data_IF_579026400987
#
_entry.id   IF_579026400987
#
_cell.length_a   1.000
_cell.length_b   1.000
_cell.length_c   1.000
_cell.angle_alpha   90.00
_cell.angle_beta   90.00
_cell.angle_gamma   90.00
#
_symmetry.space_group_name_H-M   'P 1'
#
loop_
_entity.id
_entity.type
_entity.pdbx_description
1 polymer ?
#
# COMPACT_ATOMS: atom_id res chain seq x y z
N UNK A 1 -2.62 15.75 -20.41
CA UNK A 1 -2.69 16.98 -18.98
C UNK A 1 -4.15 17.92 -19.89
N UNK A 2 -3.97 18.10 -21.11
CA UNK A 2 -5.00 19.12 -21.78
C UNK A 2 -6.43 18.93 -21.26
N UNK A 3 -6.94 17.67 -20.21
CA UNK A 3 -8.46 17.08 -19.80
C UNK A 3 -8.87 17.65 -18.66
N UNK A 4 -7.34 17.93 -17.75
CA UNK A 4 -7.59 17.80 -16.43
C UNK A 4 -6.77 19.71 -16.24
N UNK A 5 -7.55 20.01 -15.33
CA UNK A 5 -7.09 21.70 -15.03
C UNK A 5 -6.04 21.65 -13.75
N UNK A 6 -5.08 22.27 -14.11
CA UNK A 6 -4.18 22.72 -12.13
C UNK A 6 -5.62 22.94 -11.41
N UNK A 7 -6.34 23.83 -11.44
CA UNK A 7 -6.95 23.73 -10.33
C UNK A 7 -8.15 22.46 -9.39
N UNK A 8 -8.07 21.91 -10.83
CA UNK A 8 -8.87 20.16 -10.30
C UNK A 8 -7.85 19.25 -9.25
N UNK A 9 -6.55 19.61 -10.27
CA UNK A 9 -5.26 18.77 -9.17
C UNK A 9 -4.77 19.45 -7.60
N UNK A 10 -4.74 20.71 -7.77
CA UNK A 10 -4.54 21.01 -6.62
C UNK A 10 -5.43 21.29 -5.52
N UNK A 11 -6.85 20.68 -5.59
CA UNK A 11 -7.75 20.39 -5.02
C UNK A 11 -7.82 18.98 -4.63
N UNK A 12 -7.18 18.46 -5.26
CA UNK A 12 -6.98 16.75 -4.96
C UNK A 12 -6.57 16.24 -3.25
N UNK A 13 -6.95 16.12 -2.21
CA UNK A 13 -7.00 16.06 -1.16
C UNK A 13 -5.72 15.37 -0.48
N UNK A 14 -5.52 14.04 -1.21
CA UNK A 14 -3.97 13.28 -1.54
C UNK A 14 -3.23 13.99 -1.54
N UNK A 15 -2.80 14.60 -2.72
CA UNK A 15 -1.85 15.46 -3.10
C UNK A 15 -1.68 16.81 -1.98
N UNK A 16 -2.62 17.99 -2.01
CA UNK A 16 -2.38 18.76 -0.98
C UNK A 16 -1.74 18.84 0.37
N UNK A 17 -1.96 17.03 0.75
CA UNK A 17 -1.53 16.49 2.28
C UNK A 17 0.22 16.30 1.79
N UNK A 18 0.13 15.65 1.16
CA UNK A 18 1.46 15.44 0.23
C UNK A 18 2.69 16.22 0.39
N UNK A 19 2.04 17.26 -0.06
CA UNK A 19 3.07 18.77 -0.52
C UNK A 19 3.38 19.85 0.69
N UNK A 20 1.87 19.39 1.65
CA UNK A 20 2.10 19.31 3.29
C UNK A 20 3.33 19.52 3.58
N UNK A 21 3.02 18.04 4.02
CA UNK A 21 4.35 16.63 4.43
C UNK A 21 5.62 16.68 4.05
N UNK A 22 6.44 17.12 2.68
CA UNK A 22 7.34 17.36 1.85
C UNK A 22 7.86 18.59 2.25
N UNK A 23 6.70 19.48 2.92
CA UNK A 23 7.41 21.56 2.71
C UNK A 23 7.42 21.48 1.58
N UNK A 24 6.89 21.48 0.60
CA UNK A 24 7.13 22.33 -1.36
C UNK A 24 6.25 23.22 -1.13
N UNK A 25 5.98 24.13 -0.07
CA UNK A 25 5.67 25.22 -0.21
C UNK A 25 5.43 26.47 -0.97
N UNK A 26 6.85 26.49 -1.45
CA UNK A 26 7.99 27.60 -2.32
C UNK A 26 8.43 26.70 -3.85
N UNK A 27 8.42 25.09 -3.53
CA UNK A 27 8.95 25.12 -4.98
C UNK A 27 8.30 23.65 -5.35
N UNK A 28 7.06 23.64 -5.74
CA UNK A 28 6.21 22.01 -5.89
C UNK A 28 6.91 22.32 -7.36
N UNK A 29 7.09 20.81 -7.85
CA UNK A 29 7.68 20.15 -8.72
C UNK A 29 6.67 20.22 -9.67
N UNK A 30 6.74 20.19 -11.05
CA UNK A 30 5.49 20.45 -11.79
C UNK A 30 5.29 18.77 -11.90
N UNK A 31 6.06 17.88 -11.89
CA UNK A 31 6.33 16.68 -12.42
C UNK A 31 5.44 16.00 -10.81
N UNK A 32 5.52 16.77 -9.70
CA UNK A 32 5.06 16.06 -8.74
C UNK A 32 2.90 16.74 -8.57
N UNK A 33 3.12 17.59 -9.01
CA UNK A 33 1.50 18.31 -9.35
C UNK A 33 0.46 17.41 -10.05
N UNK A 34 1.12 16.86 -11.05
CA UNK A 34 0.97 16.33 -12.26
C UNK A 34 1.03 14.58 -12.11
N UNK A 35 1.53 14.28 -10.85
CA UNK A 35 1.32 12.27 -11.04
C UNK A 35 -0.19 12.22 -10.73
N UNK A 36 -0.82 12.44 -10.62
CA UNK A 36 -1.97 12.33 -10.39
C UNK A 36 -2.89 11.77 -11.95
N UNK A 37 -2.28 12.67 -13.11
CA UNK A 37 -2.64 12.22 -14.28
C UNK A 37 -1.49 11.61 -14.94
N UNK A 38 -0.70 11.11 -14.28
CA UNK A 38 -0.01 10.21 -14.71
C UNK A 38 -0.39 8.73 -14.32
N UNK A 39 -0.73 8.68 -12.99
CA UNK A 39 -1.59 7.59 -12.68
C UNK A 39 -2.87 6.73 -13.37
N UNK A 40 -3.32 7.99 -13.66
CA UNK A 40 -4.72 7.85 -14.34
C UNK A 40 -4.26 7.28 -15.83
N UNK A 41 -3.45 7.82 -16.09
CA UNK A 41 -2.65 7.12 -17.36
C UNK A 41 -2.39 5.97 -17.53
N UNK A 42 -1.57 5.30 -16.43
CA UNK A 42 -1.15 4.37 -16.14
C UNK A 42 -2.47 2.92 -15.82
N UNK A 43 -2.96 3.80 -15.21
CA UNK A 43 -4.69 2.49 -14.84
C UNK A 43 -5.30 2.44 -16.55
N UNK A 44 -5.67 3.52 -16.59
CA UNK A 44 -6.50 3.88 -17.95
C UNK A 44 -5.80 3.09 -19.22
N UNK A 45 -3.87 2.78 -19.14
CA UNK A 45 -3.86 2.37 -20.71
C UNK A 45 -3.64 0.54 -20.83
N UNK A 46 -3.86 0.48 -19.10
CA UNK A 46 -4.30 -0.95 -18.98
C UNK A 46 -5.91 -1.36 -18.94
N UNK A 47 -6.46 -0.77 -19.11
CA UNK A 47 -8.02 -1.06 -18.90
C UNK A 47 -8.39 -0.99 -17.68
N UNK A 48 -7.91 -0.97 -16.82
CA UNK A 48 -8.15 -1.71 -15.49
C UNK A 48 -9.26 -1.54 -14.79
N UNK A 49 -9.89 -2.57 -14.44
CA UNK A 49 -11.88 -1.99 -13.62
C UNK A 49 -11.47 -2.09 -12.17
N UNK A 50 -10.30 -2.36 -11.52
CA UNK A 50 -9.90 -2.56 -10.30
C UNK A 50 -8.77 -2.13 -9.68
N UNK A 51 -8.71 -1.63 -9.34
CA UNK A 51 -7.44 -0.45 -8.46
C UNK A 51 -7.32 -0.76 -6.76
N UNK A 52 -6.37 -1.79 -6.27
CA UNK A 52 -5.97 -1.85 -4.97
C UNK A 52 -5.63 -0.76 -4.21
N UNK A 53 -6.07 -0.32 -3.57
CA UNK A 53 -5.71 1.68 -3.10
C UNK A 53 -6.41 1.06 -1.52
N UNK A 54 -5.41 2.39 -0.79
CA UNK A 54 -5.84 2.78 0.71
C UNK A 54 -6.92 4.27 0.57
N UNK A 55 -6.99 4.07 1.54
CA UNK A 55 -8.23 4.99 1.80
C UNK A 55 -7.68 6.60 1.08
N UNK A 56 -6.51 7.27 1.42
CA UNK A 56 -6.25 8.14 1.13
C UNK A 56 -5.65 8.30 -0.39
N UNK A 57 -6.27 7.07 -1.86
CA UNK A 57 -6.42 7.34 -2.71
C UNK A 57 -7.36 7.09 -3.52
N UNK A 58 -8.24 7.15 -2.72
CA UNK A 58 -10.18 7.28 -3.34
C UNK A 58 -9.95 8.56 -4.45
N UNK A 59 -9.45 10.10 -3.82
CA UNK A 59 -9.59 11.03 -4.75
C UNK A 59 -9.03 10.99 -5.54
N UNK A 60 -7.10 9.86 -6.10
CA UNK A 60 -7.05 9.78 -7.32
C UNK A 60 -8.05 8.94 -8.23
N UNK A 61 -8.72 7.92 -7.48
CA UNK A 61 -9.83 7.04 -8.35
C UNK A 61 -10.68 7.64 -9.07
N UNK A 62 -11.09 8.60 -8.25
CA UNK A 62 -12.06 9.71 -8.49
C UNK A 62 -11.83 10.89 -9.87
N UNK A 63 -10.42 11.12 -9.34
CA UNK A 63 -9.96 11.77 -10.90
C UNK A 63 -9.62 11.14 -12.01
N UNK A 64 -9.29 9.95 -11.45
CA UNK A 64 -9.11 8.52 -13.10
C UNK A 64 -10.30 8.94 -13.91
N UNK A 65 -11.67 8.34 -12.77
CA UNK A 65 -12.89 7.97 -13.65
C UNK A 65 -13.43 9.75 -14.24
N UNK A 66 -12.96 10.69 -13.94
CA UNK A 66 -13.28 12.23 -14.37
C UNK A 66 -12.63 11.97 -15.97
N UNK A 67 -11.39 11.71 -15.55
CA UNK A 67 -10.53 11.67 -16.70
C UNK A 67 -11.66 10.72 -17.74
N UNK A 68 -11.55 9.41 -17.48
CA UNK A 68 -12.11 8.73 -18.24
C UNK A 68 -13.29 9.05 -18.85
N UNK A 69 -14.00 9.90 -18.23
CA UNK A 69 -15.35 10.22 -18.77
C UNK A 69 -15.48 11.27 -19.87
N UNK A 70 -13.72 12.41 -19.20
CA UNK A 70 -13.79 13.44 -20.00
C UNK A 70 -13.18 13.19 -21.38
N UNK A 71 -12.20 11.82 -21.24
CA UNK A 71 -11.62 11.45 -22.66
C UNK A 71 -12.96 10.75 -23.67
N UNK A 72 -13.80 10.08 -22.50
CA UNK A 72 -14.73 9.39 -23.64
C UNK A 72 -16.00 10.51 -24.11
N UNK A 73 -15.70 11.72 -23.39
CA UNK A 73 -16.75 12.55 -24.16
C UNK A 73 -16.13 13.00 -25.57
N UNK A 74 -14.61 13.11 -26.37
CA UNK A 74 -14.09 13.62 -27.08
C UNK A 74 -14.13 12.51 -28.05
N UNK A 75 -14.29 11.17 -28.04
CA UNK A 75 -14.18 10.29 -28.95
C UNK A 75 -16.00 9.91 -29.45
N UNK A 76 -16.31 9.68 -30.64
CA UNK A 76 -17.67 9.14 -31.26
C UNK A 76 -18.26 7.72 -30.52
N UNK A 77 -17.33 7.39 -29.67
CA UNK A 77 -17.29 5.42 -28.91
C UNK A 77 -16.44 5.64 -27.58
N UNK A 78 -17.19 5.15 -26.77
CA UNK A 78 -16.41 4.94 -24.88
C UNK A 78 -15.17 3.87 -25.70
N UNK A 79 -13.87 4.60 -25.01
CA UNK A 79 -12.76 3.50 -25.59
C UNK A 79 -12.28 3.17 -24.48
N UNK A 80 -11.87 4.04 -23.06
CA UNK A 80 -11.61 3.83 -21.80
C UNK A 80 -12.20 3.34 -20.59
N UNK A 81 -12.45 2.68 -19.76
CA UNK A 81 -12.75 2.08 -18.86
C UNK A 81 -12.92 2.79 -17.66
N UNK A 82 -13.93 3.09 -16.84
CA UNK A 82 -14.39 3.55 -15.15
C UNK A 82 -13.09 1.97 -14.50
N UNK A 83 -12.56 2.58 -13.13
CA UNK A 83 -12.18 1.65 -12.69
C UNK A 83 -13.06 1.87 -11.29
N UNK A 84 -13.23 1.00 -10.41
CA UNK A 84 -13.46 0.73 -9.02
C UNK A 84 -12.22 0.83 -7.89
N UNK A 85 -12.00 1.27 -7.09
CA UNK A 85 -10.97 1.30 -5.77
C UNK A 85 -11.56 -0.14 -5.49
N UNK A 86 -10.46 -1.29 -4.64
CA UNK A 86 -10.34 -2.51 -4.29
C UNK A 86 -9.58 -1.63 -2.56
N UNK A 87 -10.55 -1.72 -1.46
CA UNK A 87 -10.04 -1.22 -0.16
C UNK A 87 -10.01 -2.56 0.19
N UNK A 88 -8.90 -2.40 1.54
CA UNK A 88 -8.28 -3.76 2.30
C UNK A 88 -9.30 -3.20 3.37
N UNK A 89 -9.30 -4.18 4.39
CA UNK A 89 -10.28 -4.28 5.58
C UNK A 89 -8.96 -3.57 6.59
N UNK A 90 -7.77 -4.00 6.60
CA UNK A 90 -6.97 -3.22 7.22
C UNK A 90 -6.12 -2.32 6.83
N UNK A 91 -6.67 -1.12 6.66
CA UNK A 91 -6.09 0.29 5.97
C UNK A 91 -4.82 0.40 5.95
N UNK A 92 -3.76 0.51 7.65
CA UNK A 92 -2.90 0.43 7.83
C UNK A 92 -2.22 -0.04 9.41
N UNK A 93 -0.66 -0.80 9.04
CA UNK A 93 -0.06 -1.08 10.17
C UNK A 93 0.37 0.19 10.53
N UNK A 94 0.47 0.33 11.93
CA UNK A 94 1.46 0.61 13.25
C UNK A 94 2.69 0.46 12.62
N UNK A 95 3.50 1.59 13.07
CA UNK A 95 5.11 1.40 13.29
C UNK A 95 5.39 0.60 14.52
N UNK A 96 6.33 -0.12 14.37
CA UNK A 96 6.89 -0.66 15.85
C UNK A 96 7.07 -0.31 17.34
N UNK A 97 7.00 1.15 16.69
CA UNK A 97 7.16 2.63 17.80
C UNK A 97 5.85 3.16 18.46
N UNK A 98 4.47 2.30 17.61
CA UNK A 98 3.35 2.54 18.20
C UNK A 98 3.00 4.00 17.21
N UNK A 99 3.45 4.41 16.49
CA UNK A 99 3.28 5.55 15.65
C UNK A 99 2.26 4.72 14.56
N UNK A 100 0.97 6.10 14.29
CA UNK A 100 0.15 5.37 13.43
C UNK A 100 0.46 4.97 11.97
N UNK A 101 1.61 5.25 11.55
CA UNK A 101 2.32 5.16 10.15
C UNK A 101 3.61 3.87 10.06
N UNK A 102 3.59 2.89 9.48
CA UNK A 102 5.01 2.46 9.85
C UNK A 102 5.59 3.14 8.29
N UNK A 103 6.60 3.48 8.40
CA UNK A 103 7.21 4.17 7.20
C UNK A 103 9.08 3.99 7.50
N UNK A 104 9.64 3.50 5.88
CA UNK A 104 11.60 3.27 6.49
C UNK A 104 11.76 4.87 6.65
N UNK A 105 11.15 6.13 5.91
CA UNK A 105 11.96 7.48 6.55
C UNK A 105 11.63 7.88 8.19
N UNK A 106 10.64 7.21 9.14
CA UNK A 106 10.71 6.88 10.73
C UNK A 106 11.44 6.02 11.06
N UNK A 107 12.11 5.10 10.53
CA UNK A 107 13.15 3.96 10.95
C UNK A 107 11.98 2.81 11.82
N UNK A 108 10.74 3.23 11.68
CA UNK A 108 9.37 2.20 12.86
C UNK A 108 9.11 1.27 11.65
N UNK A 109 10.37 0.73 10.85
CA UNK A 109 9.52 -0.70 10.09
C UNK A 109 10.23 -2.16 10.45
N UNK A 110 9.70 -2.98 10.18
CA UNK A 110 10.08 -4.20 9.41
C UNK A 110 9.77 -4.87 8.38
N UNK A 111 11.35 -5.07 7.89
CA UNK A 111 11.04 -5.55 6.39
C UNK A 111 10.59 -6.89 6.25
N UNK A 112 10.16 -6.93 5.10
CA UNK A 112 10.12 -8.39 4.34
C UNK A 112 11.32 -9.30 4.35
N UNK A 113 12.51 -8.96 4.40
CA UNK A 113 13.74 -9.83 4.46
C UNK A 113 14.36 -9.71 5.73
N UNK A 114 13.36 -9.35 6.60
CA UNK A 114 13.98 -9.49 8.26
C UNK A 114 14.56 -10.87 8.77
N UNK A 115 15.83 -10.66 9.35
CA UNK A 115 16.27 -11.76 9.48
C UNK A 115 15.68 -12.34 11.17
N UNK A 116 15.59 -13.29 12.00
CA UNK A 116 15.23 -14.26 12.89
C UNK A 116 15.68 -13.03 14.10
N UNK A 117 16.98 -12.55 14.02
CA UNK A 117 17.10 -11.90 15.15
C UNK A 117 16.84 -10.45 15.17
N UNK A 118 16.68 -9.68 13.65
CA UNK A 118 15.85 -8.05 13.14
C UNK A 118 14.40 -8.95 13.86
N UNK A 119 13.95 -9.94 13.42
CA UNK A 119 12.32 -9.81 14.19
C UNK A 119 12.00 -9.99 15.56
N UNK A 120 12.90 -10.83 16.42
CA UNK A 120 13.23 -10.85 17.90
C UNK A 120 13.21 -9.60 18.00
N UNK A 121 14.15 -8.55 17.52
CA UNK A 121 14.44 -7.31 18.51
C UNK A 121 13.37 -6.37 17.64
N UNK A 122 12.57 -6.21 17.01
CA UNK A 122 11.21 -5.48 16.39
C UNK A 122 10.58 -5.69 17.81
N UNK A 123 9.85 -6.94 17.62
CA UNK A 123 8.78 -7.38 18.30
C UNK A 123 9.17 -7.43 19.85
N UNK A 124 10.45 -7.88 20.20
CA UNK A 124 10.80 -7.28 21.83
C UNK A 124 10.67 -5.40 22.09
N UNK A 125 10.72 -4.73 21.37
CA UNK A 125 10.44 -3.30 21.51
C UNK A 125 9.26 -2.65 21.64
N UNK A 126 8.22 -3.38 20.55
CA UNK A 126 7.25 -2.98 20.21
C UNK A 126 6.65 -2.04 21.27
N UNK A 127 5.44 -1.13 21.56
CA UNK A 127 5.07 -0.91 22.38
C UNK A 127 3.63 -1.51 22.50
N UNK A 128 3.40 -1.75 23.99
CA UNK A 128 2.27 -1.91 24.37
C UNK A 128 1.18 -1.40 25.09
N UNK A 129 0.99 -1.36 26.74
CA UNK A 129 0.48 -1.00 27.67
C UNK A 129 1.17 -0.26 28.45
N UNK A 130 1.14 1.17 28.81
CA UNK A 130 2.41 1.86 29.87
C UNK A 130 2.10 1.72 30.92
N UNK A 131 0.35 1.19 31.36
CA UNK A 131 -0.45 0.89 32.37
C UNK A 131 -0.39 -0.62 32.79
N UNK A 132 0.11 -1.38 32.06
CA UNK A 132 0.33 -3.15 32.20
C UNK A 132 1.59 -3.07 33.02
N UNK A 133 1.45 -2.65 34.14
CA UNK A 133 2.83 -2.96 35.12
C UNK A 133 3.10 -4.96 35.27
N UNK A 134 1.94 -5.40 35.64
CA UNK A 134 2.43 -6.80 36.04
C UNK A 134 1.28 -7.91 35.61
N UNK A 135 1.87 -8.58 35.24
CA UNK A 135 0.57 -9.68 34.71
C UNK A 135 -0.73 -10.13 35.05
N UNK A 136 -0.94 -10.10 36.24
CA UNK A 136 -1.96 -9.85 36.90
C UNK A 136 -2.69 -8.74 36.56
N UNK A 137 -2.50 -7.87 35.80
CA UNK A 137 -2.72 -6.21 36.17
C UNK A 137 -3.92 -6.20 34.36
N UNK A 138 -4.81 -6.48 34.64
CA UNK A 138 -5.51 -5.74 33.44
C UNK A 138 -4.91 -4.91 32.57
N UNK A 139 -4.68 -5.25 30.99
CA UNK A 139 -4.34 -4.58 29.87
C UNK A 139 -5.06 -4.14 28.80
N UNK A 140 -5.06 -2.87 28.50
CA UNK A 140 -5.57 -2.11 27.40
C UNK A 140 -4.59 -2.66 26.04
N UNK A 141 -6.06 -3.00 25.05
CA UNK A 141 -5.83 -3.94 24.01
C UNK A 141 -5.67 -2.65 22.75
N UNK A 142 -6.16 -1.84 22.97
CA UNK A 142 -6.64 0.20 22.20
C UNK A 142 -5.10 0.21 22.25
N UNK A 143 -4.70 0.66 21.13
CA UNK A 143 -3.33 1.41 21.25
C UNK A 143 -2.47 0.04 21.44
N UNK A 144 -2.50 -0.98 21.38
CA UNK A 144 -1.36 -1.88 21.84
C UNK A 144 -1.31 -2.84 20.32
N UNK A 145 0.25 -2.80 19.99
CA UNK A 145 1.12 -2.72 18.71
C UNK A 145 0.83 -4.12 18.49
N UNK A 146 1.23 -4.75 19.66
CA UNK A 146 1.29 -6.40 18.97
C UNK A 146 0.20 -7.22 18.85
N UNK A 147 -1.57 -6.65 19.53
CA UNK A 147 -2.50 -6.97 18.89
C UNK A 147 -2.76 -6.66 17.54
N UNK A 148 -2.33 -5.36 17.46
CA UNK A 148 -2.27 -4.73 16.18
C UNK A 148 -2.07 -5.79 15.04
N UNK A 149 -1.06 -6.20 15.30
CA UNK A 149 -0.02 -7.26 14.17
C UNK A 149 -0.65 -8.22 14.33
N UNK A 150 -1.20 -8.78 15.59
CA UNK A 150 -1.89 -10.69 15.47
C UNK A 150 -2.99 -10.50 14.83
N UNK A 151 -4.11 -9.07 15.09
CA UNK A 151 -5.32 -8.89 14.01
C UNK A 151 -4.82 -8.97 12.58
N UNK A 152 -4.09 -8.62 12.56
CA UNK A 152 -3.18 -8.39 10.58
C UNK A 152 -2.71 -9.91 10.12
N UNK A 153 -2.06 -10.42 11.04
CA UNK A 153 -0.96 -11.73 10.55
C UNK A 153 -1.65 -12.94 10.93
N UNK A 154 -2.01 -13.14 12.56
CA UNK A 154 -2.60 -14.28 12.91
C UNK A 154 -3.27 -14.74 12.18
N UNK A 155 -3.57 -16.47 11.93
CA UNK A 155 -4.15 -17.34 10.45
C UNK A 155 -5.35 -17.38 11.53
N UNK A 156 -5.33 -17.85 13.03
CA UNK A 156 -6.29 -17.98 14.02
C UNK A 156 -6.80 -16.98 14.75
N UNK A 157 -8.28 -16.22 14.28
CA UNK A 157 -8.69 -15.17 15.00
C UNK A 157 -9.90 -15.61 16.13
N UNK A 158 -10.00 -16.88 16.12
CA UNK A 158 -10.70 -17.17 17.58
C UNK A 158 -9.31 -16.95 18.81
N UNK A 159 -8.19 -17.83 18.14
CA UNK A 159 -7.08 -17.61 19.60
C UNK A 159 -6.87 -16.27 19.57
N UNK A 160 -6.69 -15.56 18.65
CA UNK A 160 -6.29 -13.81 19.17
C UNK A 160 -7.20 -12.99 19.60
N UNK A 161 -8.73 -13.73 19.82
CA UNK A 161 -10.04 -13.10 20.05
C UNK A 161 -9.79 -13.29 22.06
N UNK A 162 -9.52 -15.11 21.89
CA UNK A 162 -9.22 -14.97 23.55
C UNK A 162 -7.87 -14.21 24.23
N UNK A 163 -6.74 -14.50 23.42
CA UNK A 163 -6.09 -13.87 23.85
C UNK A 163 -6.39 -11.97 24.20
N UNK A 164 -6.71 -11.44 23.42
CA UNK A 164 -7.51 -9.96 24.17
C UNK A 164 -8.41 -9.89 25.28
N UNK A 165 -9.36 -10.88 25.13
CA UNK A 165 -10.05 -10.98 26.14
C UNK A 165 -9.36 -11.95 27.84
N UNK A 166 -8.16 -12.36 27.41
CA UNK A 166 -7.37 -12.65 28.61
C UNK A 166 -6.49 -11.44 29.01
N UNK A 167 -5.97 -10.49 27.93
CA UNK A 167 -4.99 -9.33 28.38
C UNK A 167 -6.20 -8.49 29.05
N UNK A 168 -7.45 -8.07 28.94
CA UNK A 168 -7.84 -7.07 29.37
C UNK A 168 -8.59 -7.72 30.69
N UNK A 169 -8.77 -8.96 30.97
CA UNK A 169 -8.79 -9.49 32.35
C UNK A 169 -7.77 -9.46 33.35
N UNK A 170 -6.66 -9.77 32.95
CA UNK A 170 -4.99 -9.78 33.40
C UNK A 170 -5.23 -11.18 33.91
N UNK A 171 -3.68 -11.18 33.73
CA UNK A 171 -3.25 -12.76 33.99
C UNK A 171 -2.54 -13.21 33.10
N UNK A 172 -2.36 -12.32 31.88
CA UNK A 172 -1.37 -12.78 30.86
C UNK A 172 -0.39 -11.18 30.61
N UNK A 173 0.69 -12.21 30.35
CA UNK A 173 1.77 -10.99 30.19
C UNK A 173 2.27 -10.56 29.05
N UNK A 174 2.62 -9.08 28.99
CA UNK A 174 3.37 -8.84 27.47
C UNK A 174 4.25 -10.02 26.64
N UNK A 175 5.31 -10.13 27.27
CA UNK A 175 6.13 -11.15 27.11
C UNK A 175 5.43 -12.00 25.83
N UNK A 176 4.22 -12.96 26.40
CA UNK A 176 3.57 -13.84 25.81
C UNK A 176 2.57 -13.36 24.77
N UNK A 177 2.59 -12.20 24.92
CA UNK A 177 1.60 -11.94 23.58
C UNK A 177 2.62 -11.25 22.52
N UNK A 178 3.36 -11.14 22.84
CA UNK A 178 5.13 -10.83 21.89
C UNK A 178 5.35 -12.07 21.24
N UNK A 179 5.33 -13.16 22.34
CA UNK A 179 6.20 -14.74 21.83
C UNK A 179 4.96 -15.43 20.54
N UNK A 180 4.09 -14.82 20.95
CA UNK A 180 3.24 -15.08 20.01
C UNK A 180 3.07 -14.39 18.71
N UNK A 181 3.38 -13.37 18.85
CA UNK A 181 3.69 -12.25 17.79
C UNK A 181 4.78 -12.72 16.98
N UNK A 182 5.97 -12.70 17.36
CA UNK A 182 7.08 -13.33 17.06
C UNK A 182 6.98 -14.45 16.17
N UNK A 183 6.39 -15.80 16.83
CA UNK A 183 6.31 -16.71 16.20
C UNK A 183 5.64 -16.68 14.77
N UNK A 184 4.09 -16.12 14.68
CA UNK A 184 3.58 -15.82 13.50
C UNK A 184 4.38 -14.85 12.68
N UNK A 185 5.12 -14.19 13.03
CA UNK A 185 5.83 -13.14 12.05
C UNK A 185 7.22 -14.00 11.60
N UNK A 186 7.90 -14.99 12.71
CA UNK A 186 8.63 -15.91 11.79
C UNK A 186 8.04 -17.36 10.64
N UNK A 187 7.08 -17.25 10.85
CA UNK A 187 6.46 -18.25 10.42
C UNK A 187 5.81 -17.85 8.90
N UNK A 188 5.38 -16.35 8.94
CA UNK A 188 5.07 -15.92 7.73
C UNK A 188 6.07 -15.37 6.92
N UNK A 189 7.39 -15.24 7.47
CA UNK A 189 8.21 -14.62 6.62
C UNK A 189 8.76 -14.98 6.33
N UNK A 190 9.33 -16.87 6.98
CA UNK A 190 10.05 -17.87 6.69
C UNK A 190 10.48 -18.43 5.16
N UNK A 191 9.41 -18.56 4.91
CA UNK A 191 9.08 -18.62 3.06
C UNK A 191 9.19 -17.51 1.90
N UNK A 192 9.14 -16.36 2.39
CA UNK A 192 9.18 -15.38 1.75
C UNK A 192 10.56 -14.69 1.28
N UNK A 193 11.57 -15.13 2.87
CA UNK A 193 12.91 -14.99 2.58
C UNK A 193 13.36 -16.22 2.13
N UNK A 194 13.14 -17.40 2.48
CA UNK A 194 13.68 -18.37 1.43
C UNK A 194 13.39 -18.44 -0.44
N UNK A 195 12.60 -18.17 -0.23
CA UNK A 195 12.22 -17.37 -2.32
C UNK A 195 12.95 -16.33 -2.49
N UNK A 196 13.42 -15.08 -1.81
CA UNK A 196 14.13 -14.17 -1.94
C UNK A 196 15.33 -14.82 -2.01
N UNK A 197 15.94 -15.20 -1.45
CA UNK A 197 18.13 -16.03 -1.04
C UNK A 197 17.65 -16.78 -2.31
N UNK A 198 17.05 -17.80 -2.71
CA UNK A 198 16.52 -18.40 -4.08
C UNK A 198 16.84 -17.09 -5.24
N UNK A 199 16.06 -16.22 -5.53
CA UNK A 199 15.76 -15.19 -6.54
C UNK A 199 16.95 -14.14 -6.61
N UNK A 200 17.59 -13.63 -5.23
CA UNK A 200 18.70 -12.87 -5.69
C UNK A 200 20.26 -13.31 -5.83
N UNK A 201 20.28 -15.26 -5.84
CA UNK A 201 21.48 -15.75 -6.96
C UNK A 201 21.29 -15.64 -8.00
N UNK A 202 19.99 -15.39 -8.90
CA UNK A 202 20.16 -15.39 -10.12
C UNK A 202 19.28 -13.90 -10.83
N UNK A 203 20.42 -12.92 -11.03
CA UNK A 203 20.07 -11.89 -11.24
C UNK A 203 19.86 -11.58 -12.50
N UNK A 204 19.94 -12.62 -13.61
CA UNK A 204 19.84 -12.76 -14.89
C UNK A 204 18.60 -13.46 -14.86
N UNK A 205 17.92 -14.03 -14.76
CA UNK A 205 16.41 -14.76 -13.86
C UNK A 205 15.40 -13.33 -13.49
N UNK A 206 15.65 -12.66 -12.62
CA UNK A 206 15.05 -11.65 -12.40
C UNK A 206 15.01 -10.60 -13.32
N UNK A 207 15.85 -9.89 -14.03
CA UNK A 207 15.91 -9.20 -15.30
C UNK A 207 15.29 -9.66 -16.23
N UNK A 208 15.17 -11.13 -16.95
CA UNK A 208 14.34 -12.01 -17.59
C UNK A 208 13.02 -11.47 -16.97
N UNK A 209 12.46 -12.12 -15.96
CA UNK A 209 11.30 -11.84 -15.09
C UNK A 209 10.43 -10.51 -15.44
N UNK A 210 11.42 -9.25 -15.42
CA UNK A 210 11.23 -8.20 -15.42
C UNK A 210 10.89 -7.87 -16.98
N UNK A 211 11.71 -8.10 -17.87
CA UNK A 211 11.95 -8.10 -18.94
C UNK A 211 10.57 -8.72 -19.85
N UNK A 212 10.14 -9.92 -19.59
CA UNK A 212 8.79 -10.69 -19.88
C UNK A 212 7.63 -9.65 -19.46
N UNK A 213 7.40 -9.14 -17.81
CA UNK A 213 6.06 -8.27 -17.51
C UNK A 213 6.40 -6.99 -18.44
N UNK A 214 7.68 -6.23 -18.82
CA UNK A 214 7.39 -5.27 -19.79
C UNK A 214 7.22 -4.71 -21.09
N UNK A 215 7.15 -6.40 -21.86
CA UNK A 215 7.14 -6.83 -23.09
C UNK A 215 6.05 -6.75 -23.22
N UNK A 216 5.08 -7.51 -22.63
CA UNK A 216 3.66 -7.57 -21.96
C UNK A 216 2.57 -6.69 -21.92
N UNK A 217 3.28 -5.78 -20.78
CA UNK A 217 2.86 -4.84 -20.72
C UNK A 217 2.59 -3.78 -21.69
N UNK A 218 3.93 -2.98 -22.57
CA UNK A 218 4.02 -2.37 -23.50
C UNK A 218 3.08 -2.82 -24.70
N UNK A 219 2.93 -4.13 -24.84
CA UNK A 219 1.78 -4.71 -26.09
C UNK A 219 0.36 -4.39 -25.53
N UNK A 220 0.00 -4.38 -24.59
CA UNK A 220 -1.23 -4.14 -23.61
C UNK A 220 -1.50 -2.46 -24.23
N UNK A 221 -0.38 -1.87 -24.04
CA UNK A 221 -0.76 -0.45 -23.77
C UNK A 221 -0.82 0.33 -25.02
N UNK A 222 0.50 -0.32 -25.73
CA UNK A 222 0.07 0.37 -27.05
C UNK A 222 -1.29 0.31 -27.98
N UNK A 223 -2.03 -1.31 -27.36
CA UNK A 223 -3.03 -1.40 -27.91
C UNK A 223 -4.13 -0.19 -27.61
N UNK A 224 -4.26 -0.12 -26.68
CA UNK A 224 -4.89 0.84 -25.84
C UNK A 224 -4.81 2.29 -26.61
N UNK A 225 -2.87 2.80 -26.43
CA UNK A 225 -2.90 3.96 -27.30
C UNK A 225 -3.58 3.95 -28.59
N UNK A 226 -3.89 2.89 -29.48
CA UNK A 226 -4.05 2.92 -30.64
C UNK A 226 -4.98 3.12 -30.56
N UNK A 227 -5.88 2.50 -29.78
CA UNK A 227 -7.34 2.89 -29.98
C UNK A 227 -7.79 4.52 -29.88
N UNK A 228 -7.27 5.17 -28.57
CA UNK A 228 -7.54 6.33 -28.10
C UNK A 228 -6.98 7.51 -29.08
N UNK A 229 -5.73 7.19 -29.88
CA UNK A 229 -5.15 7.98 -30.81
C UNK A 229 -6.38 8.14 -32.27
N UNK A 230 -7.03 6.68 -32.30
CA UNK A 230 -7.93 6.57 -33.47
C UNK A 230 -9.05 7.63 -33.18
N UNK A 231 -9.50 7.38 -31.89
CA UNK A 231 -10.86 7.70 -31.56
C UNK A 231 -11.00 9.15 -31.48
N UNK A 232 -9.80 9.98 -31.71
CA UNK A 232 -8.99 11.32 -31.52
C UNK A 232 -8.85 11.58 -33.02
N UNK A 233 -8.92 11.07 -33.68
CA UNK A 233 -8.43 11.34 -34.62
C UNK A 233 -7.11 11.76 -35.46
N UNK A 234 -6.37 11.41 -34.39
CA UNK A 234 -4.58 11.29 -34.52
C UNK A 234 -4.57 10.35 -35.88
N UNK A 235 -3.11 10.68 -36.21
CA UNK A 235 -2.28 9.76 -37.47
C UNK A 235 -1.57 8.55 -36.77
N UNK A 236 -2.08 7.37 -36.72
CA UNK A 236 -1.16 6.30 -36.43
C UNK A 236 -0.93 6.00 -37.56
N UNK A 237 0.54 5.95 -37.05
CA UNK A 237 1.85 5.72 -38.37
C UNK A 237 1.88 4.00 -37.62
N UNK A 238 2.07 3.05 -38.55
CA UNK A 238 2.02 1.38 -38.48
C UNK A 238 3.45 1.36 -38.31
#
# INVERSE_FOLDING_TARGET
>A
MNIVTVARVERNPTVKNEIAQKGFSRSLPVGFLAYPISQAADITAFKAELVPVGDDQLPMIEQTNEIVHKMNSLTTTPILQHCKALLSDVSRLPGIDGNAKMSKSLGNTLTLSASEEEIHRAVSTMYTDPNHLRVADPGQVEGNVVFTYLDAFHADKAFVAEMKAHYRRGGLGDRQCKNALETCLQELLAPIRERRATYIQDKGMLLTLLRRGSERAHELTQRTLHEVKRGLGLPVLF
#
